data_IF_553623945831
#
_entry.id   IF_553623945831
#
_cell.length_a   1.000
_cell.length_b   1.000
_cell.length_c   1.000
_cell.angle_alpha   90.00
_cell.angle_beta   90.00
_cell.angle_gamma   90.00
#
_symmetry.space_group_name_H-M   'P 1'
#
loop_
_entity.id
_entity.type
_entity.pdbx_description
1 polymer ?
#
# COMPACT_ATOMS: atom_id res chain seq x y z
N UNK A 1 -31.18 -26.81 7.29
CA UNK A 1 -31.21 -25.58 7.49
C UNK A 1 -29.66 -24.62 7.85
N UNK A 2 -28.58 -24.89 8.37
CA UNK A 2 -27.73 -24.21 8.31
C UNK A 2 -26.36 -24.35 7.27
N UNK A 3 -26.99 -24.83 6.14
CA UNK A 3 -26.06 -24.95 4.96
C UNK A 3 -26.29 -23.50 3.70
N UNK A 4 -27.34 -22.99 4.00
CA UNK A 4 -27.49 -22.17 2.97
C UNK A 4 -26.87 -20.75 2.52
N UNK A 5 -26.58 -20.47 3.37
CA UNK A 5 -25.88 -18.85 3.57
C UNK A 5 -24.58 -19.03 3.73
N UNK A 6 -23.98 -20.36 4.13
CA UNK A 6 -22.56 -20.51 3.72
C UNK A 6 -22.32 -20.56 1.84
N UNK A 7 -23.35 -21.77 1.42
CA UNK A 7 -23.36 -21.85 0.07
C UNK A 7 -23.48 -20.25 -0.60
N UNK A 8 -23.96 -19.23 -0.10
CA UNK A 8 -24.04 -17.73 -0.61
C UNK A 8 -23.07 -16.74 -0.46
N UNK A 9 -22.52 -16.98 0.11
CA UNK A 9 -21.10 -16.70 1.46
C UNK A 9 -20.24 -16.93 0.05
N UNK A 10 -19.97 -18.48 -0.24
CA UNK A 10 -19.21 -18.83 -0.73
C UNK A 10 -19.30 -18.46 -2.59
N UNK A 11 -20.61 -18.79 -2.88
CA UNK A 11 -21.10 -18.15 -4.21
C UNK A 11 -20.47 -16.30 -4.52
N UNK A 12 -20.76 -15.63 -3.89
CA UNK A 12 -20.36 -14.85 -3.46
C UNK A 12 -18.60 -14.46 -3.40
N UNK A 13 -18.07 -14.68 -2.68
CA UNK A 13 -16.61 -15.28 -2.73
C UNK A 13 -15.61 -15.73 -3.78
N UNK A 14 -16.45 -16.86 -4.57
CA UNK A 14 -16.17 -17.60 -5.89
C UNK A 14 -16.08 -16.42 -6.77
N UNK A 15 -17.61 -15.68 -7.18
CA UNK A 15 -17.47 -14.90 -7.80
C UNK A 15 -16.81 -13.35 -7.70
N UNK A 16 -16.58 -12.71 -6.82
CA UNK A 16 -15.22 -12.00 -6.49
C UNK A 16 -13.73 -12.76 -6.42
N UNK A 17 -13.67 -13.54 -6.47
CA UNK A 17 -12.56 -14.31 -6.71
C UNK A 17 -11.59 -14.48 -8.40
N UNK A 18 -12.90 -14.15 -9.17
CA UNK A 18 -12.75 -14.24 -9.92
C UNK A 18 -11.87 -13.66 -11.23
N UNK A 19 -11.90 -12.26 -10.29
CA UNK A 19 -11.12 -10.89 -10.93
C UNK A 19 -10.60 -10.31 -9.46
N UNK A 20 -10.99 -10.87 -8.14
CA UNK A 20 -10.35 -9.78 -6.84
C UNK A 20 -10.02 -11.13 -6.09
N UNK A 21 -8.85 -12.00 -6.00
CA UNK A 21 -8.76 -13.18 -5.39
C UNK A 21 -8.06 -12.88 -3.82
N UNK A 22 -6.79 -11.88 -4.04
CA UNK A 22 -6.82 -11.26 -2.22
C UNK A 22 -7.67 -10.52 -1.75
N UNK A 23 -8.78 -9.89 -2.38
CA UNK A 23 -9.79 -9.48 -1.71
C UNK A 23 -10.98 -10.11 -1.49
N UNK A 24 -10.91 -11.24 -2.00
CA UNK A 24 -11.95 -12.16 -1.22
C UNK A 24 -12.12 -13.09 -0.02
N UNK A 25 -10.25 -13.11 0.28
CA UNK A 25 -10.08 -13.47 1.89
C UNK A 25 -10.45 -12.41 2.07
N UNK A 26 -10.23 -11.21 2.44
CA UNK A 26 -10.52 -9.75 3.26
C UNK A 26 -11.90 -10.23 3.40
N UNK A 27 -12.79 -10.03 2.12
CA UNK A 27 -14.15 -9.86 2.41
C UNK A 27 -14.64 -11.14 3.06
N UNK A 28 -14.37 -12.42 3.25
CA UNK A 28 -14.81 -13.49 3.87
C UNK A 28 -14.36 -13.39 5.28
N UNK A 29 -13.77 -12.85 5.18
CA UNK A 29 -13.42 -12.33 6.83
C UNK A 29 -14.31 -11.45 7.70
N UNK A 30 -14.95 -10.55 6.90
CA UNK A 30 -15.74 -9.42 7.69
C UNK A 30 -17.39 -9.73 6.92
N UNK A 31 -17.58 -10.64 6.04
CA UNK A 31 -18.84 -11.17 6.35
C UNK A 31 -19.03 -12.39 7.11
N UNK A 32 -18.05 -13.05 7.60
CA UNK A 32 -17.83 -14.44 8.81
C UNK A 32 -17.99 -13.80 10.05
N UNK A 33 -17.96 -12.45 10.26
CA UNK A 33 -17.96 -11.57 11.77
C UNK A 33 -19.65 -11.05 11.39
N UNK A 34 -20.11 -10.95 10.63
CA UNK A 34 -21.36 -10.27 10.48
C UNK A 34 -22.56 -11.54 10.51
N UNK A 35 -22.22 -12.63 9.63
CA UNK A 35 -23.25 -14.14 10.07
C UNK A 35 -22.93 -14.35 11.29
N UNK A 36 -21.57 -14.62 11.65
CA UNK A 36 -21.79 -14.85 13.25
C UNK A 36 -22.29 -14.03 14.42
N UNK A 37 -22.40 -12.51 14.27
CA UNK A 37 -22.82 -11.56 15.25
C UNK A 37 -24.78 -11.84 14.80
N UNK A 38 -25.10 -11.87 13.69
CA UNK A 38 -26.64 -11.76 13.48
C UNK A 38 -27.10 -12.78 13.50
N UNK A 39 -26.27 -14.20 13.66
CA UNK A 39 -26.87 -15.93 13.21
C UNK A 39 -26.91 -16.24 11.58
N UNK A 40 -26.71 -17.13 11.62
CA UNK A 40 -27.36 -18.06 9.85
C UNK A 40 -28.46 -17.84 9.71
N UNK A 41 -29.18 -16.66 9.11
CA UNK A 41 -30.40 -16.14 8.68
C UNK A 41 -30.52 -16.58 7.11
N UNK A 42 -31.68 -17.02 6.91
CA UNK A 42 -31.98 -16.28 4.75
C UNK A 42 -31.69 -14.93 5.01
N UNK A 43 -31.31 -14.44 3.51
CA UNK A 43 -30.58 -13.42 3.02
C UNK A 43 -32.19 -12.19 3.41
N UNK A 44 -33.14 -12.94 2.98
CA UNK A 44 -34.58 -12.07 3.41
C UNK A 44 -34.54 -11.87 4.94
N UNK A 45 -34.53 -12.59 5.89
CA UNK A 45 -34.50 -12.58 7.18
C UNK A 45 -33.83 -11.51 7.70
N UNK A 46 -32.54 -10.81 7.07
CA UNK A 46 -32.09 -10.05 7.51
C UNK A 46 -32.55 -8.28 7.36
N UNK A 47 -32.26 -7.75 8.80
CA UNK A 47 -33.10 -6.32 8.91
C UNK A 47 -32.08 -5.46 9.33
N UNK A 48 -32.64 -4.35 9.48
CA UNK A 48 -32.10 -3.12 9.80
C UNK A 48 -31.09 -3.09 11.47
N UNK A 49 -32.27 -4.07 11.95
CA UNK A 49 -31.29 -3.74 13.53
C UNK A 49 -29.74 -4.88 13.40
N UNK A 50 -29.84 -5.93 12.69
CA UNK A 50 -28.84 -6.79 12.09
C UNK A 50 -27.45 -5.61 11.46
N UNK A 51 -27.84 -5.10 10.82
CA UNK A 51 -27.08 -3.73 9.88
C UNK A 51 -26.68 -3.06 11.57
N UNK A 52 -27.51 -2.48 12.74
CA UNK A 52 -27.38 -1.57 13.47
C UNK A 52 -26.33 -2.23 14.51
N UNK A 53 -26.60 -3.41 14.86
CA UNK A 53 -26.05 -4.61 15.87
C UNK A 53 -24.31 -4.26 15.54
N UNK A 54 -24.22 -4.96 14.15
CA UNK A 54 -23.11 -5.06 13.34
C UNK A 54 -22.48 -3.75 13.55
N UNK A 55 -22.84 -2.52 13.13
CA UNK A 55 -22.24 -1.10 13.35
C UNK A 55 -21.46 -1.15 14.92
N UNK A 56 -22.49 -1.18 15.91
CA UNK A 56 -22.19 -1.03 17.06
C UNK A 56 -20.85 -2.43 17.44
N UNK A 57 -21.19 -3.45 17.00
CA UNK A 57 -19.81 -4.56 16.96
C UNK A 57 -18.62 -4.08 16.54
N UNK A 58 -18.84 -3.69 15.80
CA UNK A 58 -17.41 -3.03 14.54
C UNK A 58 -16.41 -1.68 15.40
N UNK A 59 -17.97 -0.66 15.84
CA UNK A 59 -17.15 0.22 16.26
C UNK A 59 -16.40 0.31 17.78
N UNK A 60 -17.13 -1.14 18.54
CA UNK A 60 -16.48 -0.97 19.64
C UNK A 60 -14.93 -1.65 19.60
N UNK A 61 -14.22 -2.65 18.25
CA UNK A 61 -12.98 -3.24 18.40
C UNK A 61 -12.17 -2.62 17.24
N UNK A 62 -12.90 -1.67 16.35
CA UNK A 62 -12.01 -1.45 15.28
C UNK A 62 -11.89 0.36 14.80
N UNK A 63 -11.02 0.68 14.29
CA UNK A 63 -10.60 1.71 13.96
C UNK A 63 -12.24 2.23 12.49
N UNK A 64 -12.11 3.28 12.30
CA UNK A 64 -13.49 3.83 11.57
C UNK A 64 -13.13 3.90 10.17
N UNK A 65 -11.76 3.46 9.77
CA UNK A 65 -11.75 3.14 8.24
C UNK A 65 -11.67 1.13 7.95
N UNK A 66 -11.60 0.46 9.46
CA UNK A 66 -12.02 -0.99 9.25
C UNK A 66 -13.57 -1.21 9.62
N UNK A 67 -14.39 0.06 9.93
CA UNK A 67 -15.64 0.10 10.03
C UNK A 67 -16.26 0.71 8.53
N UNK A 68 -15.65 1.15 8.13
CA UNK A 68 -16.49 1.91 6.62
C UNK A 68 -16.03 0.82 5.60
N UNK A 69 -15.08 0.35 5.53
CA UNK A 69 -14.44 -1.06 4.79
C UNK A 69 -15.80 -2.37 4.75
N UNK A 70 -15.73 -2.34 6.09
CA UNK A 70 -16.85 -3.75 6.42
C UNK A 70 -18.26 -3.51 6.16
N UNK A 71 -18.12 -2.22 6.11
CA UNK A 71 -19.62 -1.28 5.66
C UNK A 71 -19.88 -1.16 4.19
N UNK A 72 -18.96 -1.30 3.25
CA UNK A 72 -18.88 -1.22 1.94
C UNK A 72 -18.66 -2.59 1.43
N UNK A 73 -18.27 -3.91 1.94
CA UNK A 73 -18.20 -5.30 1.98
C UNK A 73 -19.66 -5.61 2.00
N UNK A 74 -20.25 -5.46 3.33
CA UNK A 74 -21.72 -5.63 3.48
C UNK A 74 -22.19 -5.31 1.85
N UNK A 75 -23.13 -4.46 1.85
CA UNK A 75 -23.05 -3.51 1.13
C UNK A 75 -23.01 -3.96 -0.36
N UNK A 76 -21.78 -4.52 -0.57
CA UNK A 76 -21.39 -4.66 -1.99
C UNK A 76 -21.71 -6.63 -2.23
N UNK A 77 -22.37 -7.21 -1.01
CA UNK A 77 -22.49 -8.44 -0.39
C UNK A 77 -24.42 -8.47 -1.03
N UNK A 78 -24.95 -7.44 -0.52
CA UNK A 78 -26.52 -7.63 -0.13
C UNK A 78 -26.24 -6.98 -1.97
N UNK A 79 -25.91 -6.08 -2.70
CA UNK A 79 -26.17 -5.75 -3.90
C UNK A 79 -25.85 -6.57 -4.58
N UNK A 80 -25.05 -7.55 -4.56
CA UNK A 80 -24.72 -8.69 -5.68
C UNK A 80 -25.93 -9.68 -5.81
N UNK A 81 -26.83 -10.02 -4.53
CA UNK A 81 -27.83 -10.63 -4.67
C UNK A 81 -28.90 -9.99 -5.24
N UNK A 82 -29.26 -8.56 -4.73
CA UNK A 82 -29.75 -8.13 -5.07
C UNK A 82 -30.18 -8.00 -6.98
N UNK A 83 -28.86 -7.93 -7.25
CA UNK A 83 -28.96 -8.06 -9.35
C UNK A 83 -29.17 -9.61 -9.18
N UNK A 84 -29.38 -10.67 -8.55
CA UNK A 84 -30.03 -11.90 -9.28
C UNK A 84 -30.90 -11.60 -8.90
N UNK A 85 -32.18 -10.87 -8.36
CA UNK A 85 -33.20 -10.79 -7.68
C UNK A 85 -33.38 -11.32 -6.75
N UNK A 86 -32.64 -11.99 -5.86
CA UNK A 86 -33.10 -12.67 -4.72
C UNK A 86 -33.29 -11.84 -3.78
N UNK A 87 -34.75 -11.72 -3.15
CA UNK A 87 -35.39 -11.13 -2.02
C UNK A 87 -34.48 -10.84 -0.83
N UNK A 88 -33.87 -9.25 -0.33
CA UNK A 88 -32.55 -9.22 0.00
C UNK A 88 -32.77 -7.89 1.37
N UNK A 89 -32.57 -7.18 2.35
CA UNK A 89 -32.29 -6.51 2.58
C UNK A 89 -31.95 -5.18 1.42
N UNK A 90 -32.52 -3.69 1.35
CA UNK A 90 -31.96 -2.81 0.16
C UNK A 90 -30.66 -2.46 0.79
N UNK A 91 -29.77 -2.54 0.03
CA UNK A 91 -28.79 -2.05 -0.03
C UNK A 91 -28.36 -0.90 0.29
N UNK A 92 -29.32 -0.12 -0.30
CA UNK A 92 -29.55 1.48 0.10
C UNK A 92 -29.56 1.59 1.63
N UNK A 93 -30.46 1.06 2.26
CA UNK A 93 -30.34 0.81 3.62
C UNK A 93 -29.22 0.84 4.12
N UNK A 94 -28.20 0.01 3.95
CA UNK A 94 -26.64 0.28 4.61
C UNK A 94 -26.00 1.10 4.11
N UNK A 95 -26.02 2.24 4.91
CA UNK A 95 -25.23 3.59 4.99
C UNK A 95 -23.60 3.73 5.45
N UNK A 96 -23.11 3.36 4.39
CA UNK A 96 -21.27 3.14 4.84
C UNK A 96 -21.22 4.84 5.35
N UNK A 97 -20.53 4.79 6.67
CA UNK A 97 -19.87 5.99 7.62
C UNK A 97 -19.11 6.00 6.68
N UNK A 98 -19.34 7.49 7.06
CA UNK A 98 -17.94 8.73 6.58
C UNK A 98 -16.77 8.36 7.48
N UNK A 99 -15.67 8.76 6.94
CA UNK A 99 -14.51 8.93 7.30
C UNK A 99 -13.20 10.04 6.89
N UNK A 100 -13.13 10.70 7.60
CA UNK A 100 -12.22 12.22 7.25
C UNK A 100 -11.22 11.50 6.89
N UNK A 101 -10.49 11.14 5.82
CA UNK A 101 -9.20 10.77 5.54
C UNK A 101 -8.26 11.42 6.29
N UNK A 102 -7.38 10.96 7.10
CA UNK A 102 -6.15 11.24 7.82
C UNK A 102 -5.20 11.48 6.27
N UNK A 103 -4.46 12.39 6.34
CA UNK A 103 -3.78 11.78 5.11
C UNK A 103 -2.68 11.27 5.98
N UNK A 104 -2.01 10.11 5.62
CA UNK A 104 -0.30 9.85 6.19
C UNK A 104 0.53 10.56 6.23
N UNK A 105 1.23 11.08 6.91
CA UNK A 105 2.27 11.62 7.31
C UNK A 105 3.09 11.49 6.51
N UNK A 106 3.95 12.62 5.85
CA UNK A 106 5.00 12.82 4.67
C UNK A 106 6.38 12.47 5.34
N UNK A 107 7.74 12.03 5.15
CA UNK A 107 9.00 12.28 5.88
C UNK A 107 8.95 12.97 5.47
N UNK A 108 10.01 14.44 6.31
CA UNK A 108 10.67 15.33 5.79
C UNK A 108 11.95 14.80 5.61
N UNK A 109 12.92 15.79 4.88
CA UNK A 109 14.45 15.51 4.33
C UNK A 109 14.89 15.78 5.59
N UNK A 110 15.32 16.18 7.25
CA UNK A 110 15.55 16.12 7.81
C UNK A 110 15.51 14.84 8.44
N UNK A 111 14.21 14.10 8.40
CA UNK A 111 14.49 12.63 9.06
C UNK A 111 14.78 11.41 8.51
N UNK A 112 14.39 11.72 7.15
CA UNK A 112 15.53 11.00 5.84
C UNK A 112 16.96 11.30 6.22
N UNK A 113 17.36 12.03 6.67
CA UNK A 113 18.69 12.39 6.72
C UNK A 113 19.17 11.96 7.93
N UNK A 114 18.73 11.86 8.96
CA UNK A 114 18.75 11.46 10.21
C UNK A 114 18.54 9.88 9.95
N UNK A 115 18.02 9.42 9.47
CA UNK A 115 17.64 8.12 9.12
C UNK A 115 19.04 7.28 8.40
N UNK A 116 19.06 7.88 7.35
CA UNK A 116 20.31 7.35 6.88
C UNK A 116 21.77 7.40 7.56
N UNK A 117 22.00 8.91 8.10
CA UNK A 117 23.42 8.90 8.86
C UNK A 117 23.59 7.88 9.95
N UNK A 118 22.63 6.53 10.49
CA UNK A 118 22.70 5.76 11.45
C UNK A 118 22.64 4.55 10.62
N UNK A 119 22.86 4.24 9.51
CA UNK A 119 22.87 3.28 8.69
C UNK A 119 24.21 2.51 8.11
N UNK A 120 24.58 2.13 8.77
CA UNK A 120 26.48 1.45 8.82
C UNK A 120 26.35 1.10 7.10
N UNK A 121 27.46 1.26 6.10
CA UNK A 121 27.36 0.51 5.24
C UNK A 121 28.87 -0.66 4.66
N UNK A 122 29.20 -0.76 5.69
CA UNK A 122 30.14 -2.10 5.82
C UNK A 122 29.49 -3.50 5.73
N UNK A 123 28.48 -4.04 6.12
CA UNK A 123 28.05 -4.99 5.91
C UNK A 123 26.88 -5.37 5.28
N UNK A 124 26.37 -6.84 4.48
CA UNK A 124 25.58 -6.58 3.70
C UNK A 124 24.22 -6.14 3.72
N UNK A 125 23.99 -6.57 5.45
CA UNK A 125 22.66 -6.67 5.80
C UNK A 125 22.41 -4.98 5.62
N UNK A 126 23.71 -4.07 6.41
CA UNK A 126 23.09 -2.51 6.39
C UNK A 126 23.43 -2.09 4.93
N UNK A 127 24.25 -2.58 4.20
CA UNK A 127 24.03 -2.06 2.66
C UNK A 127 22.98 -2.12 1.83
N UNK A 128 22.04 -3.50 2.22
CA UNK A 128 20.52 -3.73 1.20
C UNK A 128 20.07 -2.83 2.21
N UNK A 129 19.74 -2.57 2.99
CA UNK A 129 18.43 -1.36 3.82
C UNK A 129 18.86 -0.17 3.53
N UNK A 130 20.28 0.50 3.22
CA UNK A 130 20.40 1.58 3.31
C UNK A 130 20.10 1.99 1.36
N UNK A 131 20.07 1.11 0.74
CA UNK A 131 19.51 1.12 -0.61
C UNK A 131 18.29 0.65 -0.98
N UNK A 132 17.82 0.42 0.11
CA UNK A 132 16.45 0.03 0.09
C UNK A 132 15.30 1.26 1.02
N UNK A 133 16.02 1.59 1.64
CA UNK A 133 15.58 2.94 2.15
C UNK A 133 15.52 4.51 0.78
N UNK A 134 16.61 4.75 0.63
CA UNK A 134 16.92 5.13 -0.08
C UNK A 134 16.06 5.49 -2.00
N UNK A 135 16.42 3.81 -2.29
CA UNK A 135 14.97 3.74 -3.69
C UNK A 135 13.36 4.08 -2.96
N UNK A 136 13.53 4.02 -1.77
CA UNK A 136 12.11 4.37 -1.34
C UNK A 136 11.84 6.14 -1.12
N UNK A 137 12.83 6.64 -1.03
CA UNK A 137 12.99 7.88 -1.04
C UNK A 137 13.32 8.37 -2.36
N UNK A 138 13.75 8.05 -2.95
CA UNK A 138 14.32 8.74 -4.37
C UNK A 138 13.09 8.52 -5.29
N UNK A 139 12.56 7.29 -5.09
CA UNK A 139 11.76 6.90 -6.49
C UNK A 139 9.95 6.93 -5.96
N UNK A 140 9.39 7.19 -4.58
CA UNK A 140 8.38 7.02 -3.97
C UNK A 140 7.77 5.43 -4.63
N UNK A 141 8.44 4.38 -4.70
CA UNK A 141 8.23 2.48 -5.14
C UNK A 141 6.93 2.87 -4.20
N UNK A 142 5.87 2.12 -4.33
CA UNK A 142 5.58 1.07 -3.65
C UNK A 142 6.02 -0.08 -3.15
N UNK A 143 5.89 -0.15 -1.48
CA UNK A 143 6.46 -1.09 -0.93
C UNK A 143 6.83 -2.28 -1.36
N UNK A 144 5.94 -3.22 -2.04
CA UNK A 144 5.56 -4.14 -2.74
C UNK A 144 6.20 -4.29 -4.48
N UNK A 145 6.43 -3.20 -4.82
CA UNK A 145 6.85 -3.34 -5.84
C UNK A 145 8.20 -3.03 -5.83
N UNK A 146 8.91 -2.69 -4.78
CA UNK A 146 10.28 -2.35 -4.23
C UNK A 146 10.69 -3.95 -4.18
N UNK A 147 9.92 -4.61 -3.38
CA UNK A 147 10.13 -5.99 -2.66
C UNK A 147 10.15 -6.95 -3.91
N UNK A 148 9.05 -6.56 -5.07
CA UNK A 148 9.37 -7.70 -6.38
C UNK A 148 10.43 -7.18 -7.64
N UNK A 149 10.98 -6.15 -7.26
CA UNK A 149 12.56 -6.41 -7.93
C UNK A 149 13.24 -7.10 -8.13
N UNK A 150 13.34 -7.75 -9.17
CA UNK A 150 14.71 -8.39 -9.74
C UNK A 150 16.36 -7.91 -9.93
N UNK A 151 17.15 -8.52 -9.51
CA UNK A 151 18.76 -7.98 -9.93
C UNK A 151 18.54 -7.28 -11.14
N UNK A 152 17.89 -8.05 -12.24
CA UNK A 152 18.01 -7.98 -13.62
C UNK A 152 17.08 -6.49 -14.18
N UNK A 153 16.66 -6.02 -13.00
CA UNK A 153 15.61 -4.49 -13.01
C UNK A 153 16.65 -3.39 -13.03
N UNK A 154 17.89 -3.58 -12.62
CA UNK A 154 19.20 -3.24 -12.45
C UNK A 154 20.21 -2.69 -13.85
N UNK A 155 20.28 -1.96 -13.72
CA UNK A 155 21.27 -1.47 -15.25
C UNK A 155 22.21 -0.90 -14.58
N UNK A 156 23.24 -1.22 -14.28
CA UNK A 156 24.46 -0.81 -13.57
C UNK A 156 24.88 1.02 -14.23
N UNK A 157 24.76 0.80 -15.53
CA UNK A 157 25.40 2.14 -16.30
C UNK A 157 23.93 3.09 -16.28
N UNK A 158 22.87 2.53 -15.43
CA UNK A 158 21.57 3.50 -15.46
C UNK A 158 20.85 3.75 -14.44
N UNK A 159 20.70 4.93 -14.13
CA UNK A 159 19.81 6.06 -12.98
C UNK A 159 18.46 5.05 -12.70
N UNK A 160 18.04 4.29 -13.52
CA UNK A 160 16.82 4.38 -13.93
C UNK A 160 16.37 2.84 -14.15
N UNK A 161 14.97 2.46 -13.65
CA UNK A 161 14.53 0.80 -13.97
C UNK A 161 13.17 0.73 -14.81
N UNK A 162 12.43 -0.08 -14.99
CA UNK A 162 11.92 -0.14 -15.59
C UNK A 162 10.90 -1.59 -14.44
N UNK A 163 9.59 -0.55 -13.60
CA UNK A 163 8.99 -1.60 -12.79
C UNK A 163 7.55 -1.97 -13.30
N UNK A 164 6.75 -3.03 -12.44
CA UNK A 164 6.12 -3.38 -12.64
C UNK A 164 4.82 -3.42 -12.01
N UNK A 165 3.55 -2.92 -11.79
CA UNK A 165 2.99 -3.12 -10.49
C UNK A 165 1.54 -4.21 -10.80
N UNK A 166 1.73 -5.47 -9.86
CA UNK A 166 1.56 -6.88 -9.72
C UNK A 166 -0.29 -6.55 -10.36
N UNK A 167 -0.26 -5.30 -9.68
CA UNK A 167 -2.21 -5.54 -9.24
C UNK A 167 -2.83 -5.07 -11.26
N UNK A 168 -1.92 -4.25 -11.97
CA UNK A 168 -2.67 -4.07 -12.95
C UNK A 168 -1.36 -4.40 -14.32
N UNK A 169 -0.64 -5.09 -13.62
CA UNK A 169 0.37 -5.01 -15.08
C UNK A 169 1.61 -3.97 -15.97
N UNK A 170 0.74 -2.71 -15.63
CA UNK A 170 1.00 -1.58 -16.17
C UNK A 170 2.83 -1.44 -15.68
N UNK A 171 3.35 -1.05 -16.92
CA UNK A 171 5.02 -0.60 -16.47
C UNK A 171 5.25 0.56 -16.31
N UNK A 172 6.06 1.19 -15.47
CA UNK A 172 6.56 2.67 -15.35
C UNK A 172 7.78 2.80 -15.00
N UNK A 173 8.82 3.71 -15.24
CA UNK A 173 9.89 3.95 -15.53
C UNK A 173 10.06 4.55 -13.91
N UNK A 174 11.23 4.02 -12.78
CA UNK A 174 11.33 5.33 -11.39
C UNK A 174 12.85 5.37 -12.50
N UNK A 175 13.40 6.26 -11.58
CA UNK A 175 14.66 7.33 -11.32
C UNK A 175 15.17 7.46 -10.35
N UNK A 176 16.29 7.76 -9.60
CA UNK A 176 17.00 7.93 -8.44
C UNK A 176 18.13 9.10 -8.49
N UNK A 177 18.93 9.01 -7.60
CA UNK A 177 19.87 10.26 -7.37
C UNK A 177 21.20 9.12 -7.76
N UNK A 178 22.04 10.05 -7.75
CA UNK A 178 23.77 9.37 -8.18
C UNK A 178 23.99 8.71 -7.19
N UNK A 179 23.57 9.13 -5.77
CA UNK A 179 24.39 8.56 -4.44
C UNK A 179 23.66 7.42 -4.32
N UNK A 180 22.01 7.04 -4.87
CA UNK A 180 21.67 5.69 -4.59
C UNK A 180 22.49 4.56 -5.73
N UNK A 181 22.27 5.28 -7.04
CA UNK A 181 23.26 4.40 -7.71
C UNK A 181 24.74 4.44 -7.72
N UNK A 182 25.53 4.79 -7.05
CA UNK A 182 27.01 4.83 -6.44
C UNK A 182 26.67 3.38 -5.51
N UNK A 183 25.57 3.49 -4.60
CA UNK A 183 25.40 2.43 -3.25
C UNK A 183 25.05 1.02 -4.16
N UNK A 184 24.46 1.59 -4.93
CA UNK A 184 23.90 0.10 -5.82
C UNK A 184 24.48 -0.29 -6.31
N UNK A 185 25.54 0.49 -6.77
CA UNK A 185 27.01 -0.49 -7.19
C UNK A 185 28.09 -0.89 -6.47
N UNK A 186 27.67 -0.78 -5.40
CA UNK A 186 28.31 -1.41 -4.31
C UNK A 186 27.74 -2.20 -3.54
N UNK A 187 26.53 -2.47 -3.95
CA UNK A 187 25.60 -3.59 -3.03
C UNK A 187 25.65 -4.66 -4.56
N UNK A 188 25.26 -4.49 -6.02
CA UNK A 188 25.26 -5.35 -6.73
C UNK A 188 26.24 -6.51 -7.04
N UNK A 189 27.60 -6.32 -6.69
CA UNK A 189 28.79 -7.23 -6.87
C UNK A 189 28.08 -8.19 -5.16
N UNK A 190 27.88 -8.22 -4.48
CA UNK A 190 27.82 -8.84 -3.54
C UNK A 190 26.56 -9.56 -3.51
N UNK A 191 25.41 -9.14 -3.90
CA UNK A 191 23.94 -9.08 -4.75
C UNK A 191 24.21 -10.06 -5.10
N UNK A 192 25.09 -10.15 -6.47
CA UNK A 192 24.98 -11.11 -7.57
C UNK A 192 25.98 -12.51 -7.00
N UNK A 193 26.96 -12.25 -6.37
CA UNK A 193 28.05 -13.57 -5.40
C UNK A 193 26.55 -14.43 -4.90
N UNK A 194 25.75 -13.99 -3.80
CA UNK A 194 24.74 -13.97 -3.50
C UNK A 194 23.75 -15.11 -4.33
N UNK A 195 23.27 -14.27 -5.53
CA UNK A 195 23.06 -15.19 -6.47
C UNK A 195 23.29 -16.01 -7.06
N UNK A 196 24.57 -16.15 -7.28
CA UNK A 196 25.24 -17.88 -8.04
C UNK A 196 25.22 -18.70 -6.92
N UNK A 197 25.06 -18.55 -5.68
CA UNK A 197 24.78 -19.48 -4.55
C UNK A 197 23.43 -20.32 -4.33
N UNK A 198 22.54 -19.07 -4.41
CA UNK A 198 21.39 -19.41 -4.30
C UNK A 198 20.24 -19.37 -4.59
N UNK A 199 20.34 -18.77 -6.04
CA UNK A 199 19.61 -18.83 -7.44
C UNK A 199 18.39 -18.02 -7.09
N UNK A 200 18.48 -17.30 -6.44
CA UNK A 200 17.35 -15.98 -5.78
C UNK A 200 17.23 -14.74 -7.06
N UNK A 201 16.24 -14.54 -7.47
CA UNK A 201 16.39 -13.76 -8.41
C UNK A 201 16.34 -12.34 -7.44
N UNK A 202 16.03 -12.00 -6.94
CA UNK A 202 15.12 -10.79 -6.23
C UNK A 202 16.61 -10.18 -6.02
N UNK A 203 15.78 -8.79 -6.32
CA UNK A 203 17.20 -7.51 -5.96
C UNK A 203 17.26 -7.48 -4.46
N UNK A 204 16.09 -7.41 -3.42
CA UNK A 204 16.04 -7.28 -1.95
C UNK A 204 15.68 -8.79 -1.14
N UNK A 205 16.72 -9.13 -0.71
CA UNK A 205 16.94 -10.85 0.25
C UNK A 205 16.91 -10.76 1.69
N UNK A 206 16.29 -11.55 2.00
CA UNK A 206 16.60 -12.01 3.88
C UNK A 206 17.34 -12.54 4.17
N UNK A 207 16.93 -13.89 5.39
CA UNK A 207 17.46 -14.92 5.67
C UNK A 207 16.24 -15.69 5.77
N UNK A 208 16.33 -16.90 5.93
CA UNK A 208 15.56 -17.98 6.15
C UNK A 208 16.26 -18.66 7.70
N UNK A 209 15.62 -19.23 8.48
CA UNK A 209 16.07 -20.63 8.73
C UNK A 209 16.69 -21.25 8.72
N UNK A 210 18.14 -22.11 8.61
CA UNK A 210 19.39 -22.77 7.97
C UNK A 210 19.23 -22.48 6.52
N UNK A 211 19.04 -21.59 5.67
CA UNK A 211 18.83 -21.14 4.35
C UNK A 211 20.10 -20.33 4.09
N UNK A 212 20.35 -19.43 5.17
CA UNK A 212 21.19 -18.18 4.83
C UNK A 212 20.08 -16.94 4.12
N UNK A 213 21.08 -16.38 3.27
CA UNK A 213 20.47 -15.16 2.49
C UNK A 213 19.83 -15.95 1.13
N UNK A 214 18.54 -16.21 1.20
CA UNK A 214 18.38 -16.41 -0.06
C UNK A 214 16.35 -15.93 -0.39
N UNK A 215 15.66 -15.60 1.09
CA UNK A 215 14.33 -15.37 0.47
C UNK A 215 13.95 -13.98 0.15
N UNK A 216 13.04 -14.02 -0.68
CA UNK A 216 13.10 -12.43 -1.29
C UNK A 216 12.23 -11.76 -0.20
N UNK A 217 12.42 -10.46 0.45
CA UNK A 217 11.89 -9.21 0.81
C UNK A 217 10.48 -9.40 0.94
N UNK A 218 9.65 -9.51 1.93
CA UNK A 218 8.26 -9.26 2.14
C UNK A 218 8.21 -7.34 2.84
N UNK A 219 6.65 -7.31 2.42
CA UNK A 219 6.15 -5.74 2.94
C UNK A 219 6.76 -6.02 4.16
N UNK A 220 6.56 -6.61 4.74
CA UNK A 220 6.27 -6.99 6.20
C UNK A 220 7.72 -6.90 6.41
N UNK A 221 8.67 -7.70 5.76
CA UNK A 221 10.03 -7.50 6.25
C UNK A 221 10.70 -5.77 6.01
N UNK A 222 10.01 -4.92 5.04
CA UNK A 222 10.41 -3.95 5.06
C UNK A 222 10.05 -2.76 5.64
N UNK A 223 8.43 -2.81 6.05
CA UNK A 223 8.00 -2.49 7.47
C UNK A 223 9.07 -2.69 8.65
N UNK A 224 9.07 -3.43 9.14
CA UNK A 224 9.96 -3.59 10.33
C UNK A 224 10.98 -3.11 10.22
N UNK A 225 11.87 -3.40 9.18
CA UNK A 225 13.35 -2.37 8.68
C UNK A 225 13.38 -0.91 9.13
N UNK A 226 12.21 -0.51 8.34
CA UNK A 226 11.88 1.14 8.60
C UNK A 226 11.67 1.41 9.73
N UNK A 227 10.86 0.68 10.38
CA UNK A 227 10.76 1.41 11.58
C UNK A 227 11.67 0.72 12.66
N UNK A 228 12.55 0.31 12.42
CA UNK A 228 13.70 -0.24 13.13
C UNK A 228 14.42 1.20 13.17
N UNK A 229 14.96 1.78 11.91
CA UNK A 229 15.81 2.52 11.61
C UNK A 229 15.13 3.97 12.31
N UNK A 230 13.50 4.28 11.79
CA UNK A 230 12.79 5.24 12.51
C UNK A 230 13.37 5.59 13.96
N UNK A 231 13.21 4.17 14.91
CA UNK A 231 13.51 4.50 16.44
C UNK A 231 14.24 4.75 16.65
N UNK A 232 15.69 4.12 15.60
CA UNK A 232 17.04 4.57 16.22
C UNK A 232 17.40 5.77 15.72
N UNK A 233 16.73 6.24 14.76
CA UNK A 233 16.96 8.13 14.68
C UNK A 233 16.41 8.65 15.47
N UNK A 234 15.30 8.43 16.81
CA UNK A 234 14.53 9.34 17.90
C UNK A 234 13.63 9.63 17.13
N UNK A 235 12.90 8.98 16.12
CA UNK A 235 12.10 9.74 15.49
C UNK A 235 10.61 9.16 16.12
N UNK A 236 9.74 10.39 16.80
CA UNK A 236 8.61 9.41 17.53
C UNK A 236 7.44 9.68 17.04
N UNK A 237 7.39 9.93 15.54
CA UNK A 237 6.18 9.69 14.70
C UNK A 237 6.21 8.41 13.91
N UNK A 238 5.25 8.33 13.71
CA UNK A 238 4.76 6.76 13.08
C UNK A 238 5.70 7.63 11.11
N UNK A 239 6.49 6.88 11.25
CA UNK A 239 6.91 6.69 9.94
C UNK A 239 6.74 5.54 9.45
N UNK A 240 6.50 5.21 8.19
CA UNK A 240 6.12 4.17 7.24
C UNK A 240 6.75 3.70 5.57
N UNK A 241 6.64 2.49 5.18
CA UNK A 241 7.38 3.24 3.47
C UNK A 241 6.41 3.96 2.56
N UNK A 242 5.16 4.09 3.30
CA UNK A 242 4.00 5.10 2.64
C UNK A 242 4.39 6.26 2.79
N UNK A 243 5.00 6.65 4.16
CA UNK A 243 5.78 8.24 4.51
C UNK A 243 6.33 8.37 3.51
N UNK A 244 7.64 7.54 3.15
CA UNK A 244 8.54 7.88 1.83
C UNK A 244 7.61 8.58 0.42
N UNK A 245 6.53 7.46 0.36
CA UNK A 245 6.21 7.76 -0.87
C UNK A 245 5.34 8.97 -1.00
N UNK A 246 4.54 9.50 0.16
CA UNK A 246 4.22 10.93 0.23
C UNK A 246 5.21 11.86 0.60
N UNK A 247 6.02 11.96 1.11
CA UNK A 247 7.76 12.62 1.09
C UNK A 247 7.84 13.05 0.12
N UNK A 248 7.75 12.35 -1.05
CA UNK A 248 8.56 12.10 -2.83
C UNK A 248 7.62 13.15 -3.26
N UNK A 249 6.47 12.48 -3.02
CA UNK A 249 4.99 13.62 -3.39
C UNK A 249 5.37 15.04 -3.25
N UNK A 250 4.91 15.21 -2.11
CA UNK A 250 5.70 16.13 -1.43
C UNK A 250 6.96 17.26 -2.05
N UNK A 251 7.92 16.64 -1.98
CA UNK A 251 9.15 17.21 -2.62
C UNK A 251 9.27 17.30 -3.84
N UNK A 252 8.38 16.50 -4.43
CA UNK A 252 8.44 16.66 -6.27
C UNK A 252 7.17 18.50 -6.36
N UNK A 253 6.19 18.21 -5.74
CA UNK A 253 5.03 19.19 -5.30
C UNK A 253 5.97 20.59 -5.46
N UNK A 254 6.63 20.51 -3.89
CA UNK A 254 7.71 22.20 -3.67
C UNK A 254 8.66 22.69 -4.56
N UNK A 255 8.99 21.36 -5.40
CA UNK A 255 9.96 21.97 -6.50
C UNK A 255 8.66 22.48 -7.90
N UNK A 256 7.63 22.79 -7.62
CA UNK A 256 6.74 22.90 -8.48
C UNK A 256 6.69 21.96 -10.34
N UNK A 257 6.81 20.60 -9.81
CA UNK A 257 6.92 19.68 -10.82
C UNK A 257 5.22 19.44 -10.93
N UNK A 258 5.36 19.32 -12.78
CA UNK A 258 3.41 19.36 -12.64
C UNK A 258 2.77 17.86 -12.19
N UNK A 259 1.69 18.46 -11.61
CA UNK A 259 1.20 16.96 -11.55
C UNK A 259 0.95 15.69 -11.78
N UNK A 260 0.88 15.78 -13.34
CA UNK A 260 1.06 14.86 -14.51
C UNK A 260 2.19 13.70 -14.23
N UNK A 261 3.58 14.51 -13.80
CA UNK A 261 4.80 14.30 -13.51
C UNK A 261 4.55 13.44 -12.03
N UNK A 262 3.61 14.27 -11.16
CA UNK A 262 3.89 13.02 -9.87
C UNK A 262 3.28 12.25 -9.94
N UNK A 263 1.98 12.25 -10.61
CA UNK A 263 0.51 11.35 -10.98
C UNK A 263 1.87 9.96 -11.41
N UNK A 264 2.52 10.11 -12.66
CA UNK A 264 3.24 9.11 -13.74
C UNK A 264 4.31 8.59 -12.99
N UNK A 265 5.06 8.97 -12.25
CA UNK A 265 6.16 8.58 -11.21
C UNK A 265 5.49 7.90 -9.97
N UNK A 266 4.29 8.25 -9.50
CA UNK A 266 3.41 7.68 -8.91
C UNK A 266 2.97 6.44 -8.86
N UNK A 267 2.68 6.41 -10.35
CA UNK A 267 2.13 5.58 -11.16
C UNK A 267 0.09 5.44 -10.48
N UNK A 268 -0.26 6.39 -10.31
CA UNK A 268 -1.82 6.66 -10.09
C UNK A 268 -2.28 6.65 -11.45
N UNK A 269 -3.24 5.44 -11.45
CA UNK A 269 -4.32 4.83 -12.38
C UNK A 269 -5.77 5.76 -12.39
N UNK A 270 -5.95 6.37 -11.17
CA UNK A 270 -7.04 7.32 -10.78
C UNK A 270 -6.29 8.57 -10.29
N UNK A 271 -6.88 9.53 -11.35
CA UNK A 271 -6.10 11.26 -11.08
C UNK A 271 -6.73 11.74 -9.57
N UNK A 272 -7.30 11.07 -8.91
CA UNK A 272 -7.90 11.78 -7.77
C UNK A 272 -7.07 11.08 -6.37
N UNK A 273 -6.55 9.91 -6.75
CA UNK A 273 -5.45 9.67 -6.27
C UNK A 273 -4.29 10.85 -6.06
N UNK A 274 -4.21 11.78 -6.43
CA UNK A 274 -3.02 12.56 -6.82
C UNK A 274 -3.48 14.03 -6.11
N UNK A 275 -4.74 14.30 -6.93
CA UNK A 275 -5.34 15.32 -6.28
C UNK A 275 -5.33 15.94 -4.54
N UNK A 276 -4.94 14.61 -3.72
CA UNK A 276 -4.60 14.98 -2.59
C UNK A 276 -3.31 15.69 -2.15
N UNK A 277 -2.81 15.89 -3.49
CA UNK A 277 -1.35 16.77 -3.06
C UNK A 277 -1.78 17.95 -3.20
N UNK A 278 -2.43 18.36 -4.68
CA UNK A 278 -3.52 19.58 -4.72
C UNK A 278 -3.68 20.47 -3.61
N UNK A 279 -4.37 19.79 -2.93
CA UNK A 279 -5.62 20.27 -1.89
C UNK A 279 -5.31 20.84 -0.55
N UNK A 280 -3.60 21.15 -0.57
CA UNK A 280 -2.62 21.74 0.61
C UNK A 280 -2.37 23.21 -0.19
N UNK A 281 -2.60 23.47 -1.50
CA UNK A 281 -1.87 25.22 -1.98
C UNK A 281 -3.07 26.13 -1.89
N UNK A 282 -4.27 26.45 -0.97
CA UNK A 282 -4.78 27.49 -1.14
C UNK A 282 -3.66 28.56 -1.20
N UNK A 283 -2.68 28.63 0.08
CA UNK A 283 -2.27 29.91 -0.76
C UNK A 283 -0.96 30.17 -1.89
N UNK A 284 -1.12 28.89 -2.64
CA UNK A 284 -0.37 29.05 -4.01
C UNK A 284 -1.35 29.52 -5.34
N UNK A 285 -1.97 29.09 -4.96
CA UNK A 285 -3.33 29.42 -5.73
C UNK A 285 -3.74 30.78 -5.91
N UNK A 286 -3.12 31.77 -4.87
CA UNK A 286 -3.47 33.40 -4.78
C UNK A 286 -2.44 34.01 -5.48
N UNK A 287 -1.24 33.11 -5.30
CA UNK A 287 0.55 33.52 -5.88
C UNK A 287 -0.04 33.38 -7.12
N UNK A 288 -0.47 32.17 -7.91
CA UNK A 288 -0.75 31.54 -9.09
C UNK A 288 -1.76 32.65 -9.34
N UNK A 289 -2.86 33.07 -8.81
CA UNK A 289 -4.02 33.38 -9.77
C UNK A 289 -3.60 34.99 -10.27
N UNK A 290 -2.62 35.83 -9.36
CA UNK A 290 -2.29 37.00 -9.42
C UNK A 290 -1.41 36.73 -10.76
N UNK A 291 -0.19 35.88 -10.95
CA UNK A 291 0.52 35.63 -12.66
C UNK A 291 -0.59 35.55 -13.08
N UNK A 292 -1.73 34.65 -13.19
CA UNK A 292 -2.14 34.63 -14.64
C UNK A 292 -3.43 35.76 -14.86
N UNK A 293 -3.40 36.66 -13.84
CA UNK A 293 -4.45 37.90 -13.98
C UNK A 293 -3.66 39.09 -14.19
N UNK A 294 -2.47 39.23 -14.27
CA UNK A 294 -1.69 40.17 -14.79
C UNK A 294 -1.40 40.27 -16.10
#
# INVERSE_FOLDING_TARGET
MCYMMNEKLKLYLDWKGTYAHRASINYRRWLEHFIRLCGQKELEEYDVHDIVKYRAWLESRYSSYSVQFAFVILKNFFQFFKYQDYTCISPSLIRIPRVNQKSHRAITEEEFNRIISIIPSNEFLFLRDLVMIRLLWDTGVRVSELCDMDITNIDENKTSAVISTKKTGKKRIIVWSRETHELLQKYMPIRLELHRINKSTALFIGTEHGKGWSVRLTSRSVQRRVMYYVNRAGIKEKITPHSFRHGWAHKRRDQNAPLSFIQRGLGHINPVSTFVYEQYCDNEFEKSAMHYLS
#
